data_IF_966881106331
#
_entry.id   IF_966881106331
#
_cell.length_a   1.000
_cell.length_b   1.000
_cell.length_c   1.000
_cell.angle_alpha   90.00
_cell.angle_beta   90.00
_cell.angle_gamma   90.00
#
_symmetry.space_group_name_H-M   'P 1'
#
loop_
_entity.id
_entity.type
_entity.pdbx_description
1 polymer ?
#
# COMPACT_ATOMS: atom_id res chain seq x y z
N UNK A 1 -32.25 9.83 -12.60
CA UNK A 1 -31.40 8.75 -12.58
C UNK A 1 -30.31 8.75 -11.36
N UNK A 2 -31.00 6.98 -10.79
CA UNK A 2 -30.14 7.63 -9.65
C UNK A 2 -28.54 7.29 -10.12
N UNK A 3 -27.69 7.92 -8.96
CA UNK A 3 -26.73 8.22 -8.94
C UNK A 3 -25.99 6.77 -8.97
N UNK A 4 -25.25 5.75 -9.52
CA UNK A 4 -24.26 4.84 -9.39
C UNK A 4 -24.31 4.64 -7.78
N UNK A 5 -24.43 3.44 -7.46
CA UNK A 5 -23.77 3.42 -6.01
C UNK A 5 -22.26 3.82 -5.59
N UNK A 6 -21.56 4.44 -5.09
CA UNK A 6 -20.57 4.84 -4.91
C UNK A 6 -19.24 3.33 -3.97
N UNK A 7 -18.46 3.28 -4.51
CA UNK A 7 -17.92 2.42 -3.96
C UNK A 7 -18.05 2.15 -2.12
N UNK A 8 -18.34 1.35 -1.61
CA UNK A 8 -18.69 0.76 -0.26
C UNK A 8 -17.49 1.39 0.78
N UNK A 9 -16.14 1.48 0.17
CA UNK A 9 -14.82 1.37 0.79
C UNK A 9 -13.65 2.26 -0.43
N UNK A 10 -13.36 3.02 0.07
CA UNK A 10 -12.12 3.60 -0.95
C UNK A 10 -10.94 4.13 -0.26
N UNK A 11 -10.02 3.51 0.25
CA UNK A 11 -8.53 4.52 0.37
C UNK A 11 -7.28 4.00 -0.33
N UNK A 12 -6.59 5.40 -0.49
CA UNK A 12 -5.52 5.30 -1.19
C UNK A 12 -4.14 5.70 0.10
N UNK A 13 -3.48 4.52 -0.20
CA UNK A 13 -2.69 3.99 0.68
C UNK A 13 -1.38 5.20 0.56
N UNK A 14 -1.70 6.20 0.81
CA UNK A 14 -0.26 7.39 0.99
C UNK A 14 0.87 7.10 1.97
N UNK A 15 2.24 7.28 1.97
CA UNK A 15 2.55 7.21 2.57
C UNK A 15 3.19 8.37 3.91
N UNK A 16 3.39 7.54 4.90
CA UNK A 16 2.96 8.34 6.01
C UNK A 16 4.03 9.56 6.15
N UNK A 17 4.12 10.58 7.13
CA UNK A 17 4.88 11.63 7.57
C UNK A 17 6.08 11.21 7.42
N UNK A 18 6.38 10.20 8.67
CA UNK A 18 7.71 9.95 8.82
C UNK A 18 8.72 9.60 7.36
N UNK A 19 7.79 9.19 6.72
CA UNK A 19 8.89 8.48 5.50
C UNK A 19 9.54 9.98 4.24
N UNK A 20 8.45 10.98 4.18
CA UNK A 20 9.21 11.83 4.13
C UNK A 20 10.21 12.55 4.61
N UNK A 21 10.10 12.40 5.83
CA UNK A 21 11.13 13.16 6.62
C UNK A 21 12.16 12.52 6.13
N UNK A 22 12.15 11.20 6.88
CA UNK A 22 13.54 10.01 6.26
C UNK A 22 14.13 9.93 4.89
N UNK A 23 13.14 10.33 3.60
CA UNK A 23 13.87 10.32 2.51
C UNK A 23 14.43 11.74 2.42
N UNK A 24 13.98 12.98 3.20
CA UNK A 24 14.67 14.06 3.27
C UNK A 24 16.07 14.10 3.08
N UNK A 25 16.81 13.32 4.18
CA UNK A 25 18.18 12.64 4.13
C UNK A 25 19.06 12.84 3.02
N UNK A 26 18.18 12.50 1.65
CA UNK A 26 18.88 12.88 0.57
C UNK A 26 19.67 13.98 0.39
N UNK A 27 18.91 14.93 1.38
CA UNK A 27 19.19 16.46 0.90
C UNK A 27 20.64 17.20 1.49
N UNK A 28 21.20 16.51 2.74
CA UNK A 28 22.18 16.57 3.77
C UNK A 28 23.28 15.50 2.61
N UNK A 29 23.16 14.46 2.47
CA UNK A 29 23.98 13.34 1.79
C UNK A 29 24.21 13.89 0.12
N UNK A 30 23.25 14.84 -0.31
CA UNK A 30 23.81 14.79 -1.75
C UNK A 30 24.84 16.40 -1.39
N UNK A 31 24.25 17.59 -0.33
CA UNK A 31 25.50 18.14 0.03
C UNK A 31 26.78 18.18 0.55
N UNK A 32 27.31 17.20 1.07
CA UNK A 32 28.29 16.42 1.55
C UNK A 32 28.96 15.68 0.25
N UNK A 33 28.63 15.33 -0.21
CA UNK A 33 28.91 14.31 -1.59
C UNK A 33 29.65 15.52 -2.37
N UNK A 34 28.85 16.94 -2.61
CA UNK A 34 29.16 17.75 -4.06
C UNK A 34 29.75 18.97 -3.13
N UNK A 35 29.81 19.44 -1.76
CA UNK A 35 30.62 20.23 -1.58
C UNK A 35 32.24 20.36 -1.60
N UNK A 36 33.12 19.77 -2.00
CA UNK A 36 34.40 19.51 -2.42
C UNK A 36 34.13 20.09 -3.65
N UNK A 37 33.20 20.09 -4.52
CA UNK A 37 33.15 20.25 -6.20
C UNK A 37 32.73 21.56 -6.43
N UNK A 38 31.03 21.06 -5.87
CA UNK A 38 30.33 22.75 -6.14
C UNK A 38 29.33 22.55 -5.46
N UNK A 39 28.88 23.79 -4.55
CA UNK A 39 27.78 24.04 -3.79
C UNK A 39 26.70 24.09 -4.40
N UNK A 40 26.56 24.67 -5.07
CA UNK A 40 25.59 24.84 -6.23
C UNK A 40 25.11 23.72 -7.11
N UNK A 41 26.30 22.75 -7.76
CA UNK A 41 25.57 21.66 -8.02
C UNK A 41 24.73 20.41 -6.76
N UNK A 42 25.45 20.89 -6.10
CA UNK A 42 24.92 19.98 -4.22
C UNK A 42 23.27 20.16 -4.30
N UNK A 43 23.43 21.78 -4.22
CA UNK A 43 21.78 22.09 -3.75
C UNK A 43 21.07 21.94 -5.18
N UNK A 44 21.00 22.06 -6.28
CA UNK A 44 20.32 21.81 -7.90
C UNK A 44 19.85 19.92 -7.25
N UNK A 45 21.33 19.45 -7.29
CA UNK A 45 21.13 17.69 -7.05
C UNK A 45 19.90 17.80 -5.66
N UNK A 46 20.16 18.26 -4.76
CA UNK A 46 19.36 17.81 -3.51
C UNK A 46 17.79 18.23 -3.77
N UNK A 47 17.57 19.18 -4.47
CA UNK A 47 16.55 19.53 -4.76
C UNK A 47 15.70 18.76 -5.89
N UNK A 48 16.26 18.58 -7.12
CA UNK A 48 15.80 17.15 -8.20
C UNK A 48 15.50 16.04 -7.48
N UNK A 49 16.80 15.25 -6.71
CA UNK A 49 16.43 14.13 -6.13
C UNK A 49 15.24 13.87 -4.88
N UNK A 50 15.25 15.14 -4.02
CA UNK A 50 14.12 15.08 -3.07
C UNK A 50 12.94 15.12 -3.89
N UNK A 51 12.64 15.75 -4.75
CA UNK A 51 11.34 16.24 -5.55
C UNK A 51 11.24 15.27 -6.33
N UNK A 52 11.90 14.50 -6.99
CA UNK A 52 11.58 12.88 -7.93
C UNK A 52 11.60 11.68 -6.77
N UNK A 53 11.59 11.82 -5.40
CA UNK A 53 11.31 10.62 -4.52
C UNK A 53 10.29 11.11 -4.06
N UNK A 54 9.83 12.40 -3.87
CA UNK A 54 8.21 12.58 -3.55
C UNK A 54 7.05 12.71 -4.23
N UNK A 55 7.88 12.97 -5.77
CA UNK A 55 6.95 12.54 -6.69
C UNK A 55 6.71 11.31 -7.09
N UNK A 56 7.56 10.41 -6.99
CA UNK A 56 7.52 8.85 -7.25
C UNK A 56 6.55 8.20 -5.58
N UNK A 57 6.41 8.60 -5.09
CA UNK A 57 6.18 8.17 -3.73
C UNK A 57 4.83 8.31 -3.62
N UNK A 58 4.06 9.58 -3.79
CA UNK A 58 3.17 10.27 -4.44
C UNK A 58 2.41 9.54 -5.61
N UNK A 59 2.78 9.49 -6.71
CA UNK A 59 2.12 8.56 -8.58
C UNK A 59 2.15 7.06 -7.90
N UNK A 60 2.62 6.78 -7.05
CA UNK A 60 2.60 4.90 -7.05
C UNK A 60 2.18 4.63 -5.71
N UNK A 61 1.44 5.33 -4.79
CA UNK A 61 0.71 5.24 -3.66
C UNK A 61 -0.98 4.33 -4.63
N UNK A 62 -1.02 3.54 -4.52
CA UNK A 62 -1.72 2.64 -4.32
C UNK A 62 -3.27 2.53 -3.88
N UNK A 63 -4.26 2.51 -4.87
CA UNK A 63 -5.80 2.04 -4.12
C UNK A 63 -5.90 1.00 -3.73
N UNK A 64 -7.12 1.31 -2.95
CA UNK A 64 -7.40 0.23 -2.01
C UNK A 64 -9.36 0.66 -2.44
N UNK A 65 -10.25 -0.44 -2.57
CA UNK A 65 -11.66 -0.41 -3.31
C UNK A 65 -12.41 -0.98 -3.48
N UNK A 66 -13.30 -1.14 -2.88
CA UNK A 66 -14.68 -2.28 -3.10
C UNK A 66 -15.55 -1.84 -3.04
N UNK A 67 -16.10 -2.35 -4.61
CA UNK A 67 -17.18 -1.93 -4.82
C UNK A 67 -18.61 -3.40 -4.59
N UNK A 68 -19.74 -3.35 -5.16
CA UNK A 68 -20.50 -4.32 -5.36
C UNK A 68 -20.22 -5.50 -5.92
N UNK A 69 -19.41 -5.65 -6.90
CA UNK A 69 -18.61 -6.59 -7.93
C UNK A 69 -16.92 -7.21 -7.34
N UNK A 70 -16.68 -6.33 -6.86
CA UNK A 70 -14.87 -6.32 -7.04
C UNK A 70 -14.35 -5.89 -6.07
N UNK A 71 -13.38 -6.41 -5.84
CA UNK A 71 -12.24 -5.86 -5.14
C UNK A 71 -11.03 -5.33 -5.34
N UNK A 72 -10.81 -4.23 -5.57
CA UNK A 72 -9.39 -3.33 -6.62
C UNK A 72 -8.16 -3.11 -5.07
N UNK A 73 -7.60 -3.78 -5.59
CA UNK A 73 -6.27 -3.57 -4.75
C UNK A 73 -4.50 -3.35 -5.72
N UNK A 74 -4.54 -1.80 -5.37
CA UNK A 74 -3.50 -0.76 -6.37
C UNK A 74 -4.15 -1.47 -8.11
N UNK A 75 -3.35 -1.87 -9.13
CA UNK A 75 -3.42 -2.37 -9.95
C UNK A 75 -4.80 -3.82 -10.18
N UNK A 76 -4.41 -4.91 -9.18
CA UNK A 76 -5.14 -5.99 -9.38
C UNK A 76 -6.55 -6.19 -9.18
N UNK A 77 -7.54 -6.61 -9.57
CA UNK A 77 -8.67 -6.73 -9.56
C UNK A 77 -9.03 -7.93 -9.11
N UNK A 78 -10.17 -8.46 -7.83
CA UNK A 78 -10.60 -9.19 -7.57
C UNK A 78 -12.36 -9.59 -7.54
N UNK A 79 -12.74 -10.52 -8.49
CA UNK A 79 -14.11 -10.43 -8.14
C UNK A 79 -14.52 -10.84 -7.04
N UNK A 80 -15.54 -10.77 -6.05
CA UNK A 80 -15.79 -10.57 -5.00
C UNK A 80 -16.74 -11.94 -4.44
N UNK A 81 -17.11 -12.96 -5.92
CA UNK A 81 -17.56 -14.10 -5.76
C UNK A 81 -16.67 -15.20 -5.73
N UNK A 82 -15.34 -14.66 -5.26
CA UNK A 82 -14.32 -15.71 -5.09
C UNK A 82 -13.55 -15.50 -4.14
N UNK A 83 -13.97 -14.63 -3.17
CA UNK A 83 -13.70 -14.00 -1.94
C UNK A 83 -14.48 -15.36 -0.84
N UNK A 84 -13.50 -16.23 -0.23
CA UNK A 84 -13.86 -17.19 0.45
C UNK A 84 -13.99 -16.68 2.25
N UNK A 85 -12.88 -15.72 2.70
CA UNK A 85 -12.97 -15.59 3.63
C UNK A 85 -12.05 -13.99 4.08
N UNK A 86 -12.30 -13.15 4.97
CA UNK A 86 -11.84 -11.84 5.14
C UNK A 86 -11.19 -11.62 6.44
N UNK A 87 -9.95 -11.92 6.90
CA UNK A 87 -9.27 -11.47 8.27
C UNK A 87 -8.85 -10.01 8.63
N UNK A 88 -9.07 -8.87 9.61
CA UNK A 88 -8.35 -8.22 10.00
C UNK A 88 -6.80 -8.57 10.78
N UNK A 89 -6.17 -7.68 10.89
CA UNK A 89 -5.17 -8.00 11.37
C UNK A 89 -4.19 -6.63 12.09
N UNK A 90 -3.77 -6.15 13.42
CA UNK A 90 -3.11 -5.19 13.43
C UNK A 90 -1.97 -5.55 14.46
N UNK A 91 -1.06 -4.41 14.66
CA UNK A 91 -0.44 -5.07 15.95
C UNK A 91 0.66 -6.16 15.66
N UNK A 92 1.06 -6.78 16.52
CA UNK A 92 2.20 -8.23 16.91
C UNK A 92 1.46 -9.54 15.75
N UNK A 93 0.40 -9.51 15.33
CA UNK A 93 -0.28 -10.16 14.44
C UNK A 93 -0.17 -9.79 13.19
N UNK A 94 -0.06 -8.23 12.91
CA UNK A 94 0.02 -8.28 11.34
C UNK A 94 1.12 -8.38 10.98
N UNK A 95 2.11 -8.25 11.99
CA UNK A 95 3.87 -8.21 11.75
C UNK A 95 4.14 -9.58 11.35
N UNK A 96 3.22 -10.75 12.78
CA UNK A 96 3.14 -12.34 11.87
C UNK A 96 3.32 -12.31 10.86
N UNK A 97 1.57 -11.98 10.21
CA UNK A 97 1.23 -12.05 8.93
C UNK A 97 2.27 -11.83 7.94
N UNK A 98 3.24 -10.86 7.70
CA UNK A 98 4.02 -10.04 6.60
C UNK A 98 5.31 -11.25 6.87
N UNK A 99 5.49 -11.69 8.15
CA UNK A 99 6.97 -12.16 8.44
C UNK A 99 6.65 -13.57 8.05
N UNK A 100 6.48 -14.16 9.72
CA UNK A 100 6.62 -15.82 9.60
C UNK A 100 5.41 -16.89 9.31
N UNK A 101 4.67 -16.36 8.98
CA UNK A 101 3.54 -16.28 8.78
C UNK A 101 2.60 -16.66 7.09
N UNK A 102 3.86 -16.01 6.91
CA UNK A 102 3.29 -15.43 4.76
C UNK A 102 3.88 -16.69 4.61
N UNK A 103 2.88 -17.06 3.16
CA UNK A 103 2.48 -18.06 2.71
C UNK A 103 3.52 -17.33 0.98
N UNK A 104 4.66 -18.01 0.72
CA UNK A 104 5.39 -17.51 -0.61
C UNK A 104 4.64 -17.19 -1.95
N UNK A 105 2.87 -17.63 -2.45
CA UNK A 105 2.22 -18.08 -3.09
C UNK A 105 1.12 -16.95 -2.85
N UNK A 106 1.22 -16.05 -1.68
CA UNK A 106 0.10 -15.21 -1.64
C UNK A 106 0.67 -14.00 -1.98
N UNK A 107 -0.93 -13.47 -2.60
CA UNK A 107 -0.33 -11.93 -3.70
C UNK A 107 -0.38 -10.89 -2.58
N UNK A 108 0.43 -9.74 -2.78
CA UNK A 108 0.93 -9.11 -1.67
C UNK A 108 0.64 -7.46 -1.99
N UNK A 109 0.16 -6.59 -1.39
CA UNK A 109 -0.04 -5.36 -1.67
C UNK A 109 0.16 -4.71 0.08
N UNK A 110 1.72 -4.64 0.10
CA UNK A 110 2.42 -4.20 1.59
C UNK A 110 2.79 -2.67 1.30
N UNK A 111 2.31 -2.13 2.49
CA UNK A 111 3.53 -0.53 2.17
C UNK A 111 3.88 -1.02 3.96
N UNK A 112 4.96 -0.51 3.91
CA UNK A 112 5.77 -1.01 5.41
C UNK A 112 5.46 0.10 6.01
N UNK A 113 5.04 1.10 5.65
CA UNK A 113 4.37 2.62 6.76
C UNK A 113 2.89 2.43 6.94
N UNK A 114 2.33 1.42 6.84
CA UNK A 114 0.77 1.10 7.13
C UNK A 114 0.65 0.10 8.11
N UNK A 115 0.04 0.20 9.27
CA UNK A 115 0.68 -1.25 10.44
C UNK A 115 -0.60 -1.47 10.14
N UNK A 116 -1.76 -1.75 9.72
CA UNK A 116 -2.90 -2.72 9.57
C UNK A 116 -2.83 -3.51 8.46
N UNK A 117 -3.37 -4.60 8.29
CA UNK A 117 -3.72 -5.87 7.23
C UNK A 117 -4.74 -6.19 6.84
N UNK A 118 -5.26 -6.81 6.15
CA UNK A 118 -6.75 -7.65 5.74
C UNK A 118 -6.00 -8.47 5.13
N UNK A 119 -6.08 -10.10 5.29
CA UNK A 119 -6.00 -11.19 4.51
C UNK A 119 -7.45 -12.11 3.93
N UNK A 120 -7.34 -11.63 2.53
CA UNK A 120 -8.58 -12.28 1.84
C UNK A 120 -8.06 -13.48 1.18
N UNK A 121 -8.67 -14.28 1.74
CA UNK A 121 -9.03 -15.62 1.73
C UNK A 121 -9.40 -15.95 -0.08
N UNK A 122 -9.13 -16.73 -0.58
CA UNK A 122 -9.80 -17.07 -1.90
C UNK A 122 -10.07 -18.62 -2.32
N UNK A 123 -11.12 -18.55 -3.07
CA UNK A 123 -11.97 -20.09 -3.35
C UNK A 123 -11.76 -19.76 -5.06
N UNK A 124 -10.84 -19.54 -5.57
CA UNK A 124 -10.97 -19.42 -7.36
C UNK A 124 -10.28 -21.39 -7.55
N UNK A 125 -11.01 -21.80 -8.10
CA UNK A 125 -9.99 -23.05 -8.99
C UNK A 125 -9.20 -22.80 -9.99
N UNK A 126 -9.11 -21.51 -10.66
CA UNK A 126 -8.44 -21.48 -11.69
C UNK A 126 -7.05 -20.71 -10.84
N UNK A 127 -6.68 -19.84 -10.07
CA UNK A 127 -6.36 -19.76 -9.43
C UNK A 127 -5.34 -19.86 -8.19
N UNK A 128 -3.98 -20.42 -8.16
CA UNK A 128 -3.41 -21.18 -7.34
C UNK A 128 -2.94 -20.26 -5.91
N UNK A 129 -3.09 -18.87 -6.05
CA UNK A 129 -2.95 -17.98 -4.97
C UNK A 129 -4.12 -18.49 -3.80
N UNK A 130 -3.37 -18.53 -2.75
CA UNK A 130 -4.45 -19.23 -1.22
C UNK A 130 -5.01 -17.92 -1.26
N UNK A 131 -4.57 -16.55 -0.85
CA UNK A 131 -5.13 -15.48 -0.15
C UNK A 131 -4.62 -14.21 -0.97
N UNK A 132 -4.68 -13.14 -0.53
CA UNK A 132 -4.47 -11.62 -1.02
C UNK A 132 -4.00 -10.84 0.93
N UNK A 133 -3.16 -10.42 0.63
CA UNK A 133 -3.01 -10.27 2.03
C UNK A 133 -2.52 -8.52 1.41
N UNK A 134 -3.42 -7.18 2.29
CA UNK A 134 -3.41 -5.62 1.50
C UNK A 134 -3.53 -5.15 3.00
N UNK A 135 -2.24 -4.33 2.89
CA UNK A 135 -1.85 -2.93 3.93
C UNK A 135 -3.65 -2.45 4.11
N UNK A 136 -4.34 -1.68 5.57
CA UNK A 136 -5.24 -0.72 5.15
C UNK A 136 -4.68 -0.31 6.47
N UNK A 137 -5.08 1.05 6.72
CA UNK A 137 -5.31 2.23 8.22
C UNK A 137 -6.35 1.72 8.35
N UNK A 138 -7.25 1.47 7.95
CA UNK A 138 -8.73 0.47 8.61
C UNK A 138 -9.15 -0.50 8.34
N UNK A 139 -8.49 -1.76 8.85
CA UNK A 139 -9.10 -3.13 8.62
C UNK A 139 -10.61 -3.73 9.28
N UNK A 140 -11.01 -3.15 9.74
CA UNK A 140 -11.94 -3.40 10.27
C UNK A 140 -13.03 -3.41 9.24
N UNK A 141 -12.81 -2.07 9.02
CA UNK A 141 -13.89 -1.24 7.66
C UNK A 141 -13.41 -1.46 6.53
N UNK A 142 -12.34 -2.22 6.03
CA UNK A 142 -12.53 -2.84 5.00
C UNK A 142 -12.92 -4.33 5.03
N UNK A 143 -13.24 -4.91 5.85
CA UNK A 143 -13.40 -6.37 6.56
C UNK A 143 -14.88 -6.22 6.75
N UNK A 144 -15.69 -4.93 6.69
CA UNK A 144 -16.99 -5.28 6.86
C UNK A 144 -17.62 -4.69 5.53
N UNK A 145 -16.58 -4.37 4.54
CA UNK A 145 -16.67 -3.87 3.26
C UNK A 145 -16.57 -4.99 2.17
N UNK A 146 -16.10 -6.18 2.56
CA UNK A 146 -16.09 -6.92 1.91
C UNK A 146 -16.66 -8.45 1.96
N UNK A 147 -17.36 -8.04 3.40
CA UNK A 147 -18.40 -9.35 3.77
C UNK A 147 -19.92 -8.89 3.68
N UNK A 148 -20.43 -7.64 3.55
CA UNK A 148 -21.42 -7.27 3.19
C UNK A 148 -21.55 -7.25 1.39
#
# INVERSE_FOLDING_TARGET
MPNPPGPNYRERLWPAAWVFVATALVIPASLLVFLPISTTAGIVCAIVLYAAIVVTLLATAPLVEVDDALFVAGRARLPRTVVAGVTPFSGSDATAQRGTQLDARAWLLIRGWIPGLVKVQLDDPSDPTPYWLVSTRHPEQLTAALKN
#
